data_IF_744921444622
#
_entry.id   IF_744921444622
#
_cell.length_a   1.000
_cell.length_b   1.000
_cell.length_c   1.000
_cell.angle_alpha   90.00
_cell.angle_beta   90.00
_cell.angle_gamma   90.00
#
_symmetry.space_group_name_H-M   'P 1'
#
loop_
_entity.id
_entity.type
_entity.pdbx_description
1 polymer ?
#
# COMPACT_ATOMS: atom_id res chain seq x y z
N UNK A 1 -25.31 11.34 5.76
CA UNK A 1 -24.15 9.94 5.87
C UNK A 1 -24.68 9.82 7.48
N UNK A 2 -25.05 8.69 7.31
CA UNK A 2 -25.59 8.73 9.61
C UNK A 2 -23.97 8.17 9.80
N UNK A 3 -23.56 9.01 10.57
CA UNK A 3 -22.26 8.91 11.06
C UNK A 3 -21.62 7.69 12.32
N UNK A 4 -22.53 7.54 13.06
CA UNK A 4 -22.65 6.89 13.80
C UNK A 4 -21.81 4.95 13.95
N UNK A 5 -22.26 4.61 12.36
CA UNK A 5 -21.79 3.50 12.11
C UNK A 5 -20.17 3.74 10.97
N UNK A 6 -19.90 5.24 10.64
CA UNK A 6 -18.71 5.10 9.94
C UNK A 6 -17.56 4.45 10.34
N UNK A 7 -17.18 3.45 10.18
CA UNK A 7 -15.73 2.40 10.53
C UNK A 7 -14.12 3.56 9.93
N UNK A 8 -13.99 3.68 11.89
CA UNK A 8 -12.38 4.35 11.41
C UNK A 8 -11.58 4.24 10.59
N UNK A 9 -11.23 2.95 9.85
CA UNK A 9 -10.69 2.82 8.89
C UNK A 9 -11.28 3.26 7.35
N UNK A 10 -12.37 4.38 7.36
CA UNK A 10 -13.22 4.70 6.31
C UNK A 10 -12.54 6.31 6.43
N UNK A 11 -12.56 6.48 7.41
CA UNK A 11 -12.09 8.64 7.75
C UNK A 11 -11.10 8.35 8.21
N UNK A 12 -9.92 7.46 8.93
CA UNK A 12 -8.41 7.82 8.84
C UNK A 12 -7.52 6.94 7.76
N UNK A 13 -6.83 7.88 7.81
CA UNK A 13 -5.26 6.90 6.73
C UNK A 13 -4.69 6.28 7.75
N UNK A 14 -5.05 4.78 8.37
CA UNK A 14 -4.29 3.93 9.39
C UNK A 14 -2.95 4.50 9.01
N UNK A 15 -2.40 4.23 7.90
CA UNK A 15 -0.84 3.95 7.40
C UNK A 15 0.13 5.73 8.03
N UNK A 16 -0.61 6.59 7.54
CA UNK A 16 -0.02 7.72 8.55
C UNK A 16 -0.36 8.18 9.76
N UNK A 17 -1.59 7.42 10.73
CA UNK A 17 -1.58 7.82 11.87
C UNK A 17 -0.82 7.24 12.76
N UNK A 18 -0.38 5.70 12.03
CA UNK A 18 0.75 4.84 12.69
C UNK A 18 1.66 5.57 12.36
N UNK A 19 2.45 5.71 11.60
CA UNK A 19 3.77 6.86 11.58
C UNK A 19 3.54 8.22 12.43
N UNK A 20 2.54 8.98 12.61
CA UNK A 20 2.05 9.45 13.49
C UNK A 20 2.47 9.09 15.04
N UNK A 21 2.41 8.25 15.10
CA UNK A 21 1.68 7.20 16.30
C UNK A 21 3.25 7.37 17.52
N UNK A 22 4.06 6.50 15.77
CA UNK A 22 5.66 6.34 16.50
C UNK A 22 6.48 7.18 16.51
N UNK A 23 6.54 8.36 15.80
CA UNK A 23 6.83 9.77 16.48
C UNK A 23 6.56 10.07 17.02
N UNK A 24 5.46 10.26 17.66
CA UNK A 24 4.78 10.50 18.93
C UNK A 24 5.54 9.89 20.18
N UNK A 25 5.28 8.86 20.21
CA UNK A 25 5.60 7.70 21.01
C UNK A 25 7.19 7.84 20.92
N UNK A 26 8.13 8.35 20.09
CA UNK A 26 9.22 8.25 19.87
C UNK A 26 9.99 9.56 20.93
N UNK A 27 9.17 10.97 20.47
CA UNK A 27 9.47 11.95 21.27
C UNK A 27 8.87 12.59 22.90
N UNK A 28 7.72 11.62 22.90
CA UNK A 28 7.02 11.92 24.06
C UNK A 28 7.34 10.96 25.09
N UNK A 29 8.09 9.77 24.44
CA UNK A 29 8.29 8.78 24.98
C UNK A 29 7.20 7.86 25.88
N UNK A 30 5.72 8.27 25.76
CA UNK A 30 4.66 7.77 26.19
C UNK A 30 3.54 6.91 25.02
N UNK A 31 2.78 5.90 25.53
CA UNK A 31 2.23 5.28 24.59
C UNK A 31 1.17 6.21 24.22
N UNK A 32 0.35 5.55 22.94
CA UNK A 32 -0.14 5.74 22.12
C UNK A 32 -1.38 4.86 21.69
N UNK A 33 -2.62 4.98 21.67
CA UNK A 33 -3.41 4.22 21.20
C UNK A 33 -4.76 4.76 20.76
N UNK A 34 -5.47 4.13 19.82
CA UNK A 34 -6.86 4.45 18.91
C UNK A 34 -7.71 3.59 19.33
N UNK A 35 -9.01 3.81 19.59
CA UNK A 35 -10.07 2.77 20.34
C UNK A 35 -11.48 3.33 19.86
N UNK A 36 -11.99 2.48 18.97
CA UNK A 36 -13.69 2.56 18.51
C UNK A 36 -14.59 3.36 19.78
N UNK A 37 -15.67 3.43 19.76
CA UNK A 37 -16.28 3.57 21.04
C UNK A 37 -16.89 3.07 21.82
N UNK A 38 -16.15 1.35 21.32
CA UNK A 38 -16.82 0.22 22.69
C UNK A 38 -15.44 0.11 23.20
N UNK A 39 -14.60 0.98 23.09
CA UNK A 39 -12.87 0.58 23.91
C UNK A 39 -12.36 -0.78 23.24
N UNK A 40 -12.40 -1.04 22.27
CA UNK A 40 -12.01 -1.82 21.41
C UNK A 40 -10.60 -0.86 20.58
N UNK A 41 -9.35 -1.61 20.88
CA UNK A 41 -8.30 -1.26 20.23
C UNK A 41 -8.04 -1.67 18.84
N UNK A 42 -7.80 -0.29 17.90
CA UNK A 42 -7.91 -0.31 16.96
C UNK A 42 -6.34 -0.18 15.96
N UNK A 43 -5.62 0.58 16.67
CA UNK A 43 -4.28 0.72 16.51
C UNK A 43 -3.36 1.09 17.98
N UNK A 44 -2.36 1.01 18.15
CA UNK A 44 -1.69 1.39 18.92
C UNK A 44 0.28 0.93 19.05
N UNK A 45 0.58 1.64 19.26
CA UNK A 45 2.17 1.77 19.97
C UNK A 45 2.77 2.05 20.73
N UNK A 46 2.76 1.09 21.51
CA UNK A 46 3.68 1.18 23.07
C UNK A 46 4.70 0.73 23.18
N UNK A 47 5.46 0.77 24.73
CA UNK A 47 6.67 0.11 24.23
C UNK A 47 6.51 -1.49 24.91
N UNK A 48 7.12 -2.28 24.36
CA UNK A 48 7.70 -3.30 25.20
C UNK A 48 7.64 -3.81 26.45
N UNK A 49 7.79 -3.02 27.47
CA UNK A 49 7.69 -3.22 28.82
C UNK A 49 6.71 -2.25 29.44
N UNK A 50 5.62 -2.15 28.73
CA UNK A 50 4.41 -1.28 29.42
C UNK A 50 3.64 -2.00 30.14
N UNK A 51 3.03 -1.57 31.32
CA UNK A 51 2.05 -2.58 32.05
C UNK A 51 0.53 -2.21 31.21
N UNK A 52 0.21 -1.85 30.20
CA UNK A 52 -1.02 -1.88 29.05
C UNK A 52 -0.99 -2.71 28.72
N UNK A 53 0.60 -3.62 28.14
CA UNK A 53 0.41 -5.08 27.55
C UNK A 53 0.35 -6.50 27.96
N UNK A 54 0.32 -5.72 29.46
CA UNK A 54 -0.33 -7.11 30.61
C UNK A 54 -2.12 -6.77 30.91
N UNK A 55 -2.62 -5.87 30.89
CA UNK A 55 -3.86 -5.47 31.04
C UNK A 55 -4.86 -5.19 29.73
N UNK A 56 -4.55 -4.87 28.56
CA UNK A 56 -5.00 -4.42 27.83
C UNK A 56 -6.36 -5.53 27.11
N UNK A 57 -6.29 -6.71 27.87
CA UNK A 57 -7.73 -7.34 27.70
C UNK A 57 -8.73 -7.50 28.98
N UNK A 58 -8.07 -6.80 29.79
CA UNK A 58 -8.98 -6.13 30.81
C UNK A 58 -10.39 -5.43 30.61
N UNK A 59 -11.36 -6.08 31.38
CA UNK A 59 -12.56 -5.20 31.19
C UNK A 59 -12.90 -4.39 31.63
N UNK A 60 -11.93 -4.07 33.17
CA UNK A 60 -12.44 -2.92 33.65
C UNK A 60 -11.26 -1.69 32.89
N UNK A 61 -10.23 -2.04 32.23
CA UNK A 61 -9.65 -1.03 31.42
C UNK A 61 -10.17 -0.84 30.05
N UNK A 62 -11.10 -1.42 29.58
CA UNK A 62 -12.42 -1.25 28.44
C UNK A 62 -13.15 -0.43 28.92
N UNK A 63 -13.61 -0.77 30.02
CA UNK A 63 -15.30 0.04 30.75
C UNK A 63 -14.79 2.13 31.03
N UNK A 64 -13.16 1.39 31.55
CA UNK A 64 -12.98 3.12 31.23
C UNK A 64 -12.43 3.81 31.00
N UNK A 65 -11.99 3.04 29.53
CA UNK A 65 -11.86 4.14 28.40
C UNK A 65 -13.05 4.42 27.34
N UNK A 66 -14.47 3.70 27.48
CA UNK A 66 -15.52 4.28 27.01
C UNK A 66 -15.83 5.15 28.13
N UNK A 67 -16.01 5.32 29.27
CA UNK A 67 -16.40 6.13 30.17
C UNK A 67 -16.07 7.67 30.17
N UNK A 68 -14.24 7.31 30.13
CA UNK A 68 -13.40 8.76 30.12
C UNK A 68 -13.40 9.17 28.61
N UNK A 69 -13.73 8.82 27.51
CA UNK A 69 -14.02 9.43 26.31
C UNK A 69 -15.21 9.80 26.39
N UNK A 70 -16.49 9.50 26.60
CA UNK A 70 -17.34 10.28 27.23
C UNK A 70 -17.47 11.26 27.56
N UNK A 71 -16.82 10.91 28.65
CA UNK A 71 -16.68 12.49 29.19
C UNK A 71 -15.45 13.45 28.96
N UNK A 72 -14.54 13.06 27.80
CA UNK A 72 -13.83 13.74 27.18
C UNK A 72 -14.53 14.55 26.04
N UNK A 73 -15.54 13.33 25.27
CA UNK A 73 -16.90 14.26 24.39
C UNK A 73 -17.70 15.51 25.02
N UNK A 74 -17.71 15.23 26.26
CA UNK A 74 -18.93 16.24 27.05
C UNK A 74 -18.42 17.87 27.13
N UNK A 75 -16.94 17.81 27.29
CA UNK A 75 -16.32 18.18 27.91
C UNK A 75 -15.78 19.18 26.25
N UNK A 76 -15.51 18.50 25.05
CA UNK A 76 -15.21 18.81 24.32
C UNK A 76 -13.82 18.90 23.57
N UNK A 77 -12.95 18.49 25.05
CA UNK A 77 -11.64 18.88 25.21
C UNK A 77 -10.49 17.28 25.52
N UNK A 78 -9.57 17.20 25.47
CA UNK A 78 -9.10 15.96 26.15
C UNK A 78 -9.51 15.90 27.87
N UNK A 79 -9.56 14.70 27.91
CA UNK A 79 -9.59 14.06 29.48
C UNK A 79 -8.49 13.58 30.27
N UNK A 80 -7.95 14.21 31.40
CA UNK A 80 -7.06 13.41 32.20
C UNK A 80 -7.73 12.47 33.07
N UNK A 81 -7.37 11.17 33.17
CA UNK A 81 -8.00 9.89 33.91
C UNK A 81 -6.86 9.32 34.82
N UNK A 82 -7.43 8.49 35.69
CA UNK A 82 -6.69 7.57 36.53
C UNK A 82 -7.57 6.41 35.99
N UNK A 83 -6.19 5.29 35.89
CA UNK A 83 -6.62 3.93 35.25
C UNK A 83 -7.34 3.02 36.50
N UNK A 84 -7.46 2.18 35.92
CA UNK A 84 -7.68 0.98 37.19
C UNK A 84 -6.87 0.50 38.11
N UNK A 85 -5.67 0.65 37.41
CA UNK A 85 -4.25 -0.26 37.89
C UNK A 85 -3.79 1.81 38.70
N UNK A 86 -3.93 2.71 38.80
CA UNK A 86 -3.96 3.95 39.36
C UNK A 86 -2.86 4.73 38.60
N UNK A 87 -2.69 4.34 37.91
CA UNK A 87 -1.60 5.49 36.94
C UNK A 87 -2.44 6.31 36.19
N UNK A 88 -1.83 7.28 35.32
CA UNK A 88 -2.80 8.37 34.77
C UNK A 88 -3.01 8.50 33.13
N UNK A 89 -3.97 8.84 32.47
CA UNK A 89 -3.82 8.56 31.37
C UNK A 89 -4.71 9.89 30.71
N UNK A 90 -4.45 10.45 29.66
CA UNK A 90 -5.12 11.39 28.84
C UNK A 90 -6.21 10.71 27.31
N UNK A 91 -7.40 10.85 27.37
CA UNK A 91 -7.86 10.70 26.30
C UNK A 91 -8.73 11.74 25.82
N UNK A 92 -8.32 11.99 24.26
CA UNK A 92 -9.01 13.22 23.65
C UNK A 92 -10.00 11.99 22.67
N UNK A 93 -11.18 12.68 22.24
CA UNK A 93 -12.18 12.08 21.63
C UNK A 93 -12.37 12.54 20.07
N UNK A 94 -12.00 11.55 18.87
CA UNK A 94 -11.71 11.73 17.78
C UNK A 94 -13.16 12.03 17.42
N UNK A 95 -13.33 13.16 16.85
CA UNK A 95 -14.55 14.40 16.46
C UNK A 95 -14.63 14.36 14.49
N UNK A 96 -15.83 13.77 14.28
CA UNK A 96 -16.47 14.37 13.26
C UNK A 96 -17.75 14.83 12.60
N UNK A 97 -17.79 16.17 12.08
CA UNK A 97 -19.19 16.66 12.09
C UNK A 97 -19.62 17.31 13.36
N UNK A 98 -19.22 17.33 14.85
CA UNK A 98 -19.39 17.02 16.28
C UNK A 98 -19.91 15.83 16.77
N UNK A 99 -20.13 14.31 16.26
CA UNK A 99 -20.27 13.41 16.67
C UNK A 99 -18.32 13.04 16.72
N UNK A 100 -18.46 12.03 18.02
CA UNK A 100 -17.43 11.02 18.37
C UNK A 100 -17.44 9.66 17.52
N UNK A 101 -16.34 9.84 16.89
CA UNK A 101 -15.75 8.02 16.25
C UNK A 101 -15.21 7.23 16.31
N UNK A 102 -14.36 7.42 17.34
CA UNK A 102 -13.65 7.11 18.25
C UNK A 102 -12.67 7.74 19.66
N UNK A 103 -11.48 7.21 20.20
CA UNK A 103 -10.99 7.65 21.42
C UNK A 103 -9.46 7.30 20.65
N UNK A 104 -8.61 8.34 21.39
CA UNK A 104 -7.12 8.62 21.15
C UNK A 104 -6.73 8.78 22.48
N UNK A 105 -6.21 7.62 23.06
CA UNK A 105 -5.32 7.82 24.72
C UNK A 105 -3.66 7.80 24.17
N UNK A 106 -3.17 8.38 25.63
CA UNK A 106 -1.91 8.53 25.38
C UNK A 106 -1.38 8.68 27.29
N UNK A 107 -0.41 7.87 27.39
CA UNK A 107 0.31 7.40 29.00
C UNK A 107 0.75 6.30 28.68
N UNK A 108 0.42 5.20 29.57
CA UNK A 108 0.67 5.38 31.48
C UNK A 108 1.76 6.24 31.98
N UNK A 109 1.54 7.17 33.11
CA UNK A 109 2.14 8.18 33.34
C UNK A 109 1.86 7.75 34.87
N UNK A 110 2.85 9.00 35.99
CA UNK A 110 2.86 8.86 37.10
C UNK A 110 2.83 10.41 37.60
N UNK A 111 1.98 11.39 38.20
CA UNK A 111 1.97 12.81 38.22
C UNK A 111 2.64 12.70 39.35
N UNK A 112 2.63 12.29 40.56
CA UNK A 112 3.23 11.96 41.74
C UNK A 112 4.61 11.32 41.74
N UNK A 113 5.33 11.77 43.13
CA UNK A 113 6.48 11.21 43.36
C UNK A 113 6.40 9.28 43.31
N UNK A 114 7.58 8.71 42.67
CA UNK A 114 7.49 7.06 42.85
C UNK A 114 7.86 6.59 44.19
N UNK A 115 7.23 6.84 45.57
CA UNK A 115 7.35 6.07 46.66
C UNK A 115 7.28 5.05 46.62
N UNK A 116 7.70 4.48 48.41
CA UNK A 116 6.68 2.76 48.69
C UNK A 116 5.24 2.91 48.94
N UNK A 117 4.73 3.91 49.23
CA UNK A 117 3.31 4.26 49.09
C UNK A 117 2.63 3.57 47.55
N UNK A 118 2.98 4.34 46.59
CA UNK A 118 2.51 4.16 45.50
C UNK A 118 2.90 2.81 44.62
N UNK A 119 4.09 2.34 45.14
CA UNK A 119 4.68 1.05 44.70
C UNK A 119 3.14 -0.01 45.49
N UNK A 120 3.28 -0.19 46.39
CA UNK A 120 2.14 -1.27 47.33
C UNK A 120 1.01 -1.02 46.87
N UNK A 121 0.48 0.06 46.77
CA UNK A 121 -1.03 0.42 45.78
C UNK A 121 -0.62 -0.01 44.20
N UNK A 122 -0.27 0.36 43.32
CA UNK A 122 -0.31 -0.33 42.10
C UNK A 122 0.12 -1.28 41.99
N UNK A 123 0.97 -2.27 43.32
CA UNK A 123 0.68 -3.46 43.23
C UNK A 123 -0.71 -4.08 43.23
N UNK A 124 -1.36 -3.76 44.63
CA UNK A 124 -2.74 -4.21 45.07
C UNK A 124 -3.39 -4.27 43.74
N UNK A 125 -4.04 -2.73 43.39
CA UNK A 125 -4.33 -2.66 42.14
C UNK A 125 -3.97 -3.43 40.96
N UNK A 126 -2.99 -4.03 40.82
CA UNK A 126 -2.92 -4.67 39.35
C UNK A 126 -3.06 -5.88 40.17
N UNK A 127 -2.97 -6.59 40.88
CA UNK A 127 -3.48 -7.66 41.43
C UNK A 127 -5.13 -8.07 41.48
N UNK A 128 -5.91 -7.11 42.00
CA UNK A 128 -7.19 -6.96 41.60
C UNK A 128 -7.96 -7.03 40.11
N UNK A 129 -6.83 -6.46 39.14
CA UNK A 129 -7.04 -6.98 37.69
C UNK A 129 -6.50 -8.15 37.18
N UNK A 130 -6.04 -8.95 38.35
CA UNK A 130 -5.54 -10.52 37.65
C UNK A 130 -3.92 -10.27 37.10
N UNK A 131 -3.40 -9.12 37.81
CA UNK A 131 -2.03 -9.09 37.21
C UNK A 131 -0.76 -9.08 38.07
N UNK A 132 -0.27 -10.02 38.94
CA UNK A 132 0.81 -10.53 39.71
C UNK A 132 1.92 -9.84 38.90
N UNK A 133 2.44 -8.99 39.54
CA UNK A 133 3.71 -7.93 39.70
C UNK A 133 4.65 -9.09 39.88
N UNK A 134 5.52 -8.70 39.11
CA UNK A 134 7.06 -9.72 39.82
C UNK A 134 7.74 -9.29 40.99
N UNK A 135 8.38 -9.78 42.17
CA UNK A 135 9.09 -9.21 43.18
C UNK A 135 9.71 -8.07 42.97
N UNK A 136 10.63 -8.00 42.07
CA UNK A 136 11.67 -7.21 41.30
C UNK A 136 11.34 -6.44 40.05
N UNK A 137 9.51 -6.14 40.23
CA UNK A 137 9.41 -4.95 39.19
C UNK A 137 9.95 -3.62 39.75
N UNK A 138 10.39 -3.13 37.68
CA UNK A 138 11.57 -1.70 38.00
C UNK A 138 10.41 -1.04 37.75
N UNK A 139 10.05 -0.32 38.76
CA UNK A 139 9.15 0.63 38.58
C UNK A 139 9.71 2.09 38.16
N UNK A 140 10.80 1.92 37.86
CA UNK A 140 11.56 3.05 37.39
C UNK A 140 11.40 3.27 35.76
N UNK A 141 10.60 2.55 35.48
CA UNK A 141 10.10 2.15 34.10
C UNK A 141 8.61 2.85 33.79
N UNK A 142 8.10 3.48 34.99
CA UNK A 142 6.89 3.64 34.74
C UNK A 142 6.99 5.45 34.95
N UNK A 143 6.94 6.36 34.17
CA UNK A 143 7.40 7.47 33.64
C UNK A 143 6.45 8.44 34.91
N UNK A 144 7.45 9.04 35.35
CA UNK A 144 6.81 10.69 35.77
C UNK A 144 6.68 11.70 35.15
N UNK A 145 5.53 12.55 34.94
CA UNK A 145 5.37 13.84 34.11
C UNK A 145 4.66 14.88 34.81
N UNK A 146 5.12 15.98 34.99
CA UNK A 146 4.19 17.07 35.18
C UNK A 146 2.92 17.46 34.79
N UNK A 147 1.75 17.74 35.68
CA UNK A 147 0.39 17.93 35.08
C UNK A 147 0.18 18.48 33.58
N UNK A 148 1.01 19.86 33.76
CA UNK A 148 1.15 20.69 32.24
C UNK A 148 1.65 20.24 31.38
N UNK A 149 2.48 19.03 31.55
CA UNK A 149 3.15 17.98 30.44
C UNK A 149 1.93 17.76 29.83
N UNK A 150 1.34 16.73 31.10
CA UNK A 150 0.56 15.94 30.56
C UNK A 150 -0.97 16.70 29.85
N UNK A 151 -1.42 18.06 30.17
CA UNK A 151 -2.42 19.05 29.23
C UNK A 151 -1.61 19.13 28.23
N UNK A 152 -0.24 19.57 27.83
CA UNK A 152 -0.03 19.67 26.75
C UNK A 152 0.15 18.49 25.52
N UNK A 153 0.26 17.61 26.36
CA UNK A 153 0.06 16.33 25.39
C UNK A 153 -1.24 16.11 24.63
N UNK A 154 -2.06 16.17 25.58
CA UNK A 154 -3.45 15.85 25.61
C UNK A 154 -3.84 16.93 24.47
N UNK A 155 -3.82 18.17 24.23
CA UNK A 155 -3.92 19.32 23.48
C UNK A 155 -3.27 19.46 21.88
N UNK A 156 -1.48 18.54 21.82
CA UNK A 156 -0.90 18.44 20.80
C UNK A 156 -1.79 17.07 19.97
N UNK A 157 -2.05 16.12 20.72
CA UNK A 157 -2.68 15.15 19.96
C UNK A 157 -3.85 15.42 19.88
N UNK A 158 -4.98 16.21 19.89
CA UNK A 158 -6.10 16.35 19.84
C UNK A 158 -5.70 17.33 18.19
N UNK A 159 -4.99 18.44 18.16
CA UNK A 159 -4.76 19.07 17.06
C UNK A 159 -4.53 18.64 16.26
N UNK A 160 -2.98 17.48 16.25
CA UNK A 160 -2.62 16.52 15.09
C UNK A 160 -3.88 15.68 14.43
N UNK A 161 -4.76 15.19 15.50
CA UNK A 161 -5.93 14.43 14.79
C UNK A 161 -7.13 14.99 14.43
N UNK A 162 -7.14 16.50 14.81
CA UNK A 162 -8.59 17.07 13.87
C UNK A 162 -8.02 17.56 12.58
N UNK A 163 -6.50 17.63 12.45
CA UNK A 163 -6.05 18.24 11.28
C UNK A 163 -5.80 17.40 10.43
N UNK A 164 -6.00 16.39 10.71
CA UNK A 164 -5.73 14.98 9.83
C UNK A 164 -7.36 14.28 9.11
N UNK A 165 -8.47 14.74 10.32
CA UNK A 165 -9.79 14.08 10.09
C UNK A 165 -9.87 15.04 8.84
N UNK A 166 -9.76 16.82 9.21
CA UNK A 166 -10.31 17.45 8.29
C UNK A 166 -9.71 17.67 6.85
N UNK A 167 -8.35 16.74 6.93
CA UNK A 167 -7.67 17.02 5.60
C UNK A 167 -8.90 16.15 4.68
N UNK A 168 -8.59 14.56 5.63
CA UNK A 168 -8.94 13.27 4.60
C UNK A 168 -10.18 13.29 4.37
N UNK A 169 -11.22 13.89 5.46
CA UNK A 169 -12.49 14.49 4.89
C UNK A 169 -12.54 15.80 3.46
N UNK A 170 -11.78 16.23 3.68
CA UNK A 170 -11.65 17.39 2.48
C UNK A 170 -11.42 16.44 1.26
N UNK A 171 -10.54 15.69 1.56
CA UNK A 171 -10.28 14.90 0.11
C UNK A 171 -11.37 13.87 -0.22
N UNK A 172 -12.21 13.60 0.43
CA UNK A 172 -13.55 12.84 0.59
C UNK A 172 -14.83 13.43 0.47
N UNK A 173 -14.36 14.62 0.26
CA UNK A 173 -15.86 16.04 -0.41
C UNK A 173 -15.27 16.24 -1.38
N UNK A 174 -14.27 16.61 -1.72
CA UNK A 174 -14.11 17.27 -3.08
C UNK A 174 -13.93 15.95 -4.12
N UNK A 175 -13.93 14.36 -3.91
CA UNK A 175 -13.89 13.32 -4.34
C UNK A 175 -15.64 12.86 -4.73
N UNK A 176 -16.19 12.93 -3.62
CA UNK A 176 -17.68 12.71 -3.86
C UNK A 176 -18.38 14.27 -5.06
N UNK A 177 -17.89 15.38 -4.76
CA UNK A 177 -18.46 16.42 -5.59
C UNK A 177 -18.25 16.31 -7.04
N UNK A 178 -16.77 15.97 -7.23
CA UNK A 178 -16.14 15.63 -8.64
C UNK A 178 -17.17 14.21 -9.41
N UNK A 179 -17.73 13.48 -8.32
CA UNK A 179 -18.10 12.47 -8.61
C UNK A 179 -19.73 12.75 -9.26
N UNK A 180 -19.99 13.92 -8.71
CA UNK A 180 -21.93 14.19 -8.21
C UNK A 180 -21.51 15.34 -10.09
N UNK A 181 -20.73 15.79 -9.75
CA UNK A 181 -20.35 17.03 -11.43
C UNK A 181 -20.31 16.00 -12.44
N UNK A 182 -19.45 15.06 -12.77
CA UNK A 182 -19.42 14.05 -13.43
C UNK A 182 -20.86 13.33 -13.97
N UNK A 183 -21.52 13.25 -12.60
CA UNK A 183 -23.15 12.94 -12.89
C UNK A 183 -23.80 13.53 -13.55
N UNK A 184 -23.69 14.77 -13.24
CA UNK A 184 -24.63 15.86 -13.61
C UNK A 184 -24.50 16.20 -14.74
N UNK A 185 -22.99 16.04 -15.13
CA UNK A 185 -22.43 16.12 -17.18
C UNK A 185 -23.10 14.90 -17.93
N UNK A 186 -23.20 13.53 -17.14
CA UNK A 186 -23.37 12.63 -17.75
C UNK A 186 -24.84 12.40 -17.75
N UNK A 187 -25.80 12.62 -17.07
CA UNK A 187 -27.52 13.61 -17.26
C UNK A 187 -27.60 14.14 -18.99
N UNK A 188 -26.75 15.59 -18.84
CA UNK A 188 -27.30 16.67 -19.99
C UNK A 188 -26.29 15.39 -21.13
N UNK A 189 -25.35 14.99 -21.07
CA UNK A 189 -24.89 13.94 -22.83
C UNK A 189 -25.81 13.25 -23.00
N UNK A 190 -26.39 12.43 -21.75
CA UNK A 190 -27.01 11.19 -22.15
C UNK A 190 -28.94 11.60 -22.76
N UNK A 191 -29.33 13.26 -22.44
CA UNK A 191 -29.93 13.66 -22.44
C UNK A 191 -29.89 14.43 -24.08
N UNK A 192 -28.69 14.60 -24.04
CA UNK A 192 -28.28 15.36 -25.50
C UNK A 192 -27.94 14.04 -26.22
N UNK A 193 -27.77 12.94 -26.22
CA UNK A 193 -27.60 11.89 -27.16
C UNK A 193 -29.08 11.45 -27.59
N UNK A 194 -29.92 11.54 -26.66
CA UNK A 194 -31.27 10.75 -26.91
C UNK A 194 -32.19 11.67 -27.83
N UNK A 195 -31.83 12.73 -28.14
CA UNK A 195 -32.35 14.08 -28.85
C UNK A 195 -31.39 13.60 -30.51
N UNK A 196 -30.53 13.20 -30.90
CA UNK A 196 -29.73 12.64 -32.21
C UNK A 196 -29.39 11.28 -32.25
N UNK A 197 -29.48 9.64 -31.60
CA UNK A 197 -29.31 8.82 -32.50
C UNK A 197 -29.63 7.94 -31.58
N UNK A 198 -29.96 7.10 -32.42
CA UNK A 198 -30.82 5.46 -31.89
C UNK A 198 -30.09 4.44 -31.89
N UNK A 199 -28.69 4.83 -32.48
CA UNK A 199 -27.55 3.46 -31.79
C UNK A 199 -26.64 3.97 -30.70
N UNK A 200 -26.53 2.69 -29.69
CA UNK A 200 -25.30 3.18 -28.69
C UNK A 200 -23.64 3.17 -29.59
N UNK A 201 -23.26 3.95 -29.40
CA UNK A 201 -21.81 4.49 -29.71
C UNK A 201 -21.05 4.02 -29.05
N UNK A 202 -20.11 3.02 -28.70
CA UNK A 202 -19.48 2.75 -27.42
C UNK A 202 -18.19 3.46 -27.74
N UNK A 203 -17.20 3.79 -27.02
CA UNK A 203 -16.02 4.57 -27.12
C UNK A 203 -14.99 3.59 -27.23
N UNK A 204 -13.70 3.82 -27.09
CA UNK A 204 -12.54 2.69 -27.34
C UNK A 204 -12.08 2.47 -26.03
N UNK A 205 -11.70 0.82 -26.17
CA UNK A 205 -11.48 0.07 -24.07
C UNK A 205 -10.23 1.17 -23.95
N UNK A 206 -9.88 1.46 -22.87
CA UNK A 206 -8.78 2.12 -22.18
C UNK A 206 -7.51 1.27 -21.86
N UNK A 207 -7.24 -0.18 -23.02
CA UNK A 207 -6.22 -0.88 -23.03
C UNK A 207 -5.10 -0.78 -21.91
N UNK A 208 -4.39 0.67 -22.28
CA UNK A 208 -3.18 0.87 -22.10
C UNK A 208 -2.87 1.36 -19.98
N UNK A 209 -3.92 2.06 -19.96
CA UNK A 209 -4.57 2.19 -18.70
C UNK A 209 -4.20 0.51 -17.87
N UNK A 210 -5.43 -0.29 -18.32
CA UNK A 210 -5.10 -1.79 -17.89
C UNK A 210 -3.75 -2.38 -17.73
N UNK A 211 -3.48 -2.18 -18.50
CA UNK A 211 -1.77 -2.58 -18.64
C UNK A 211 -1.01 -1.92 -17.66
N UNK A 212 -0.82 -0.70 -17.50
CA UNK A 212 -0.07 0.68 -16.80
C UNK A 212 -0.61 -0.64 -14.92
N UNK A 213 -1.74 -0.06 -14.70
CA UNK A 213 -2.07 -0.92 -13.61
C UNK A 213 -1.85 -2.38 -13.10
N UNK A 214 -2.27 -3.51 -14.11
CA UNK A 214 -1.19 -4.67 -13.79
C UNK A 214 -0.04 -4.86 -13.52
N UNK A 215 0.88 -3.89 -14.30
CA UNK A 215 2.03 -3.76 -13.99
C UNK A 215 2.33 -3.19 -12.92
N UNK A 216 1.46 -2.26 -12.62
CA UNK A 216 1.85 -1.42 -11.28
C UNK A 216 1.81 -2.58 -10.13
N UNK A 217 0.94 -3.30 -9.79
CA UNK A 217 -0.25 -4.31 -8.80
C UNK A 217 1.46 -5.41 -8.72
N UNK A 218 1.56 -5.98 -10.28
CA UNK A 218 2.81 -6.70 -10.29
C UNK A 218 4.42 -6.37 -9.16
N UNK A 219 4.46 -4.75 -10.04
CA UNK A 219 5.52 -3.84 -9.13
C UNK A 219 5.23 -3.62 -7.13
N UNK A 220 4.01 -4.06 -7.09
CA UNK A 220 3.32 -3.61 -5.45
C UNK A 220 3.62 -1.95 -5.34
N UNK A 221 3.68 -1.15 -6.42
CA UNK A 221 3.75 0.18 -6.54
C UNK A 221 2.31 0.92 -6.18
N UNK A 222 2.00 0.90 -5.06
CA UNK A 222 0.76 0.96 -4.55
C UNK A 222 0.31 2.50 -5.09
N UNK A 223 0.77 3.29 -4.75
CA UNK A 223 0.97 4.92 -4.73
C UNK A 223 0.36 5.41 -6.26
N UNK A 224 1.09 4.36 -7.71
CA UNK A 224 1.25 4.75 -8.59
C UNK A 224 -0.45 4.05 -9.24
N UNK A 225 -0.29 2.91 -8.94
CA UNK A 225 -1.74 1.82 -8.93
C UNK A 225 -2.98 2.74 -8.52
N UNK A 226 -2.97 3.64 -7.42
CA UNK A 226 -3.97 4.17 -6.58
C UNK A 226 -4.60 5.54 -7.67
N UNK A 227 -2.96 6.10 -8.00
CA UNK A 227 -3.79 7.20 -8.86
C UNK A 227 -3.65 7.30 -10.47
N UNK A 228 -3.96 5.63 -11.38
CA UNK A 228 -4.33 5.19 -12.55
C UNK A 228 -6.00 4.63 -12.88
N UNK A 229 -5.80 4.00 -11.57
CA UNK A 229 -7.15 3.36 -10.88
C UNK A 229 -8.78 3.95 -11.30
N UNK A 230 -8.92 5.34 -10.63
CA UNK A 230 -9.62 6.48 -11.15
C UNK A 230 -10.32 6.85 -12.55
N UNK A 231 -8.90 7.52 -12.85
CA UNK A 231 -8.91 7.19 -14.32
C UNK A 231 -9.11 6.37 -15.25
N UNK A 232 -8.68 4.70 -15.15
CA UNK A 232 -9.36 4.26 -15.60
C UNK A 232 -10.92 3.42 -15.24
N UNK A 233 -11.47 3.42 -14.39
CA UNK A 233 -12.99 3.44 -13.96
C UNK A 233 -13.53 4.53 -14.94
N UNK A 234 -13.16 5.86 -14.76
CA UNK A 234 -13.33 6.79 -15.48
C UNK A 234 -13.22 6.48 -17.30
N UNK A 235 -13.10 5.74 -18.09
CA UNK A 235 -12.59 5.06 -18.97
C UNK A 235 -13.41 4.05 -19.22
N UNK A 236 -13.91 3.66 -18.50
CA UNK A 236 -14.65 2.27 -18.73
C UNK A 236 -16.15 3.00 -18.84
N UNK A 237 -16.37 3.75 -18.00
CA UNK A 237 -17.52 4.17 -17.68
C UNK A 237 -17.85 4.70 -19.07
N UNK A 238 -16.93 5.88 -19.60
CA UNK A 238 -17.31 6.54 -21.01
C UNK A 238 -16.85 5.22 -22.22
N UNK A 239 -16.17 4.13 -22.24
CA UNK A 239 -16.65 3.14 -22.89
C UNK A 239 -17.76 2.48 -22.60
N UNK A 240 -18.48 2.09 -21.83
CA UNK A 240 -19.50 1.91 -21.69
C UNK A 240 -20.94 2.12 -21.69
N UNK A 241 -20.71 3.89 -22.04
CA UNK A 241 -21.94 4.87 -22.12
C UNK A 241 -22.63 4.80 -20.91
N UNK A 242 -22.07 4.28 -19.42
CA UNK A 242 -22.70 4.30 -18.13
C UNK A 242 -23.63 3.20 -18.86
N UNK A 243 -23.43 2.23 -19.14
CA UNK A 243 -24.51 0.66 -19.22
C UNK A 243 -23.75 0.03 -17.98
N UNK A 244 -24.83 0.44 -17.09
CA UNK A 244 -24.28 -0.78 -15.68
C UNK A 244 -23.82 -2.14 -15.47
N UNK A 245 -24.38 -2.90 -16.44
CA UNK A 245 -24.12 -4.40 -17.34
C UNK A 245 -22.90 -4.33 -18.07
N UNK A 246 -22.65 -3.36 -18.88
CA UNK A 246 -21.43 -3.12 -19.21
C UNK A 246 -20.24 -3.21 -18.19
N UNK A 247 -20.61 -2.03 -17.69
CA UNK A 247 -19.50 -1.51 -16.65
C UNK A 247 -18.70 -2.96 -15.55
N UNK A 248 -19.98 -3.74 -15.54
CA UNK A 248 -20.06 -4.61 -13.92
C UNK A 248 -19.19 -5.48 -14.84
N UNK A 249 -19.62 -5.99 -16.47
CA UNK A 249 -19.11 -6.81 -17.29
C UNK A 249 -17.12 -6.84 -16.73
N UNK A 250 -16.47 -5.56 -17.02
CA UNK A 250 -15.92 -5.36 -17.85
C UNK A 250 -14.89 -5.17 -15.89
N UNK A 251 -15.40 -4.63 -15.47
CA UNK A 251 -14.66 -4.86 -13.58
C UNK A 251 -14.16 -6.16 -13.36
N UNK A 252 -15.50 -7.05 -13.80
CA UNK A 252 -15.03 -8.28 -13.30
C UNK A 252 -14.26 -9.25 -14.26
N UNK A 253 -13.90 -8.71 -15.39
CA UNK A 253 -12.71 -9.10 -16.22
C UNK A 253 -11.52 -8.31 -15.61
N UNK A 254 -11.35 -7.20 -15.40
CA UNK A 254 -10.27 -6.69 -14.85
C UNK A 254 -9.27 -7.17 -13.21
N UNK A 255 -11.19 -7.31 -12.41
CA UNK A 255 -10.48 -8.15 -11.16
C UNK A 255 -9.80 -9.52 -11.75
N UNK A 256 -10.06 -10.64 -13.11
CA UNK A 256 -9.64 -11.88 -12.61
C UNK A 256 -8.18 -11.35 -13.51
N UNK A 257 -7.75 -10.47 -14.71
CA UNK A 257 -6.21 -9.85 -14.70
C UNK A 257 -5.33 -9.84 -13.30
N UNK A 258 -6.22 -8.97 -12.37
CA UNK A 258 -5.22 -8.51 -11.56
C UNK A 258 -5.59 -9.66 -10.41
N UNK A 259 -5.88 -10.78 -10.33
CA UNK A 259 -6.15 -12.27 -9.66
C UNK A 259 -5.02 -13.02 -10.32
N UNK A 260 -4.82 -13.25 -11.40
CA UNK A 260 -3.61 -13.49 -12.06
C UNK A 260 -2.14 -13.12 -12.24
N UNK A 261 -2.74 -11.57 -11.89
CA UNK A 261 -1.11 -11.12 -11.96
C UNK A 261 -0.61 -11.11 -10.15
N UNK A 262 -1.57 -11.15 -9.58
CA UNK A 262 -1.32 -11.47 -8.14
C UNK A 262 -0.15 -12.48 -8.07
N UNK A 263 -0.99 -13.79 -8.46
CA UNK A 263 -0.43 -14.95 -8.29
C UNK A 263 0.91 -15.27 -9.17
N UNK A 264 0.93 -14.54 -10.59
CA UNK A 264 2.30 -14.24 -10.80
C UNK A 264 3.34 -13.64 -10.21
N UNK A 265 2.94 -12.82 -9.65
CA UNK A 265 3.95 -11.90 -8.46
C UNK A 265 4.27 -12.95 -7.11
N UNK A 266 3.33 -14.22 -7.37
CA UNK A 266 4.21 -14.96 -6.03
C UNK A 266 2.90 -15.83 -4.81
N UNK A 267 1.90 -14.48 -5.06
CA UNK A 267 1.21 -15.03 -4.32
C UNK A 267 0.31 -16.13 -4.05
N UNK A 268 -0.26 -16.70 -2.95
CA UNK A 268 -0.75 -18.31 -2.73
C UNK A 268 -2.27 -17.98 -3.57
N UNK A 269 -2.40 -19.05 -4.57
CA UNK A 269 -3.91 -18.66 -4.84
C UNK A 269 -4.77 -18.44 -3.63
N UNK A 270 -4.52 -19.32 -2.50
CA UNK A 270 -5.19 -19.59 -1.38
C UNK A 270 -5.44 -18.25 -0.94
N UNK A 271 -4.63 -17.23 -0.76
CA UNK A 271 -4.69 -15.63 -0.20
C UNK A 271 -5.45 -14.77 -1.14
N UNK A 272 -6.09 -15.22 -2.36
CA UNK A 272 -7.39 -14.21 -3.66
C UNK A 272 -8.40 -14.69 -3.02
N UNK A 273 -8.90 -16.04 -2.31
CA UNK A 273 -10.11 -16.42 -2.35
C UNK A 273 -11.29 -15.68 -1.98
N UNK A 274 -11.05 -14.89 -0.78
CA UNK A 274 -11.62 -14.18 0.04
C UNK A 274 -12.18 -12.88 -1.23
N UNK A 275 -10.97 -12.25 -1.45
CA UNK A 275 -10.86 -10.98 -2.96
C UNK A 275 -11.95 -11.63 -3.83
N UNK A 276 -11.83 -12.85 -4.30
CA UNK A 276 -12.77 -13.53 -5.34
C UNK A 276 -14.17 -12.87 -4.90
N UNK A 277 -14.23 -13.89 -3.86
CA UNK A 277 -15.63 -13.66 -2.98
C UNK A 277 -16.12 -12.62 -2.99
N UNK A 278 -15.45 -11.49 -2.67
CA UNK A 278 -15.61 -9.97 -2.59
C UNK A 278 -16.25 -9.44 -3.81
N UNK A 279 -15.43 -9.73 -4.99
CA UNK A 279 -15.58 -9.14 -5.80
C UNK A 279 -17.01 -9.48 -6.98
N UNK A 280 -17.46 -11.20 -6.64
CA UNK A 280 -18.52 -12.06 -6.99
C UNK A 280 -19.76 -11.14 -6.48
N UNK A 281 -19.79 -10.91 -5.24
CA UNK A 281 -20.53 -10.45 -4.42
C UNK A 281 -20.98 -8.71 -5.00
N UNK A 282 -19.85 -8.47 -5.36
CA UNK A 282 -19.72 -7.03 -6.10
C UNK A 282 -20.95 -6.51 -7.09
N UNK A 283 -20.34 -7.58 -8.03
CA UNK A 283 -21.34 -7.64 -9.64
C UNK A 283 -22.58 -8.28 -9.47
N UNK A 284 -23.28 -9.38 -8.36
CA UNK A 284 -23.96 -9.85 -8.13
C UNK A 284 -25.48 -9.08 -7.81
N UNK A 285 -24.53 -7.97 -6.97
CA UNK A 285 -25.72 -7.16 -5.87
C UNK A 285 -26.32 -5.99 -6.96
N UNK A 286 -27.72 -5.28 -6.68
CA UNK A 286 -27.82 -3.99 -7.21
C UNK A 286 -27.13 -2.97 -6.81
N UNK A 287 -26.07 -2.95 -7.26
CA UNK A 287 -24.78 -1.91 -6.61
C UNK A 287 -24.65 -0.82 -7.92
N UNK A 288 -24.73 0.54 -7.44
CA UNK A 288 -24.97 1.93 -8.29
C UNK A 288 -23.43 2.12 -8.69
N UNK A 289 -22.94 2.88 -9.84
CA UNK A 289 -22.15 2.74 -10.19
C UNK A 289 -20.86 3.41 -9.20
N UNK A 290 -21.21 4.49 -8.06
CA UNK A 290 -20.57 4.68 -7.11
C UNK A 290 -19.98 3.70 -6.42
N UNK A 291 -20.85 2.75 -6.01
CA UNK A 291 -20.22 1.48 -5.03
C UNK A 291 -19.82 0.92 -5.95
N UNK A 292 -19.79 0.51 -7.18
CA UNK A 292 -19.05 -0.14 -8.18
C UNK A 292 -17.35 0.15 -7.77
N UNK A 293 -17.23 1.88 -8.31
CA UNK A 293 -16.18 2.33 -8.49
C UNK A 293 -15.52 2.24 -6.84
N UNK A 294 -16.18 2.30 -5.65
CA UNK A 294 -15.41 2.01 -4.76
C UNK A 294 -15.31 0.50 -4.20
N UNK A 295 -15.86 -0.10 -4.26
CA UNK A 295 -15.59 -1.65 -4.65
C UNK A 295 -14.63 -2.20 -5.17
N UNK A 296 -14.18 -2.04 -6.14
CA UNK A 296 -13.21 -2.01 -7.40
C UNK A 296 -11.74 -1.19 -6.53
N UNK A 297 -11.61 0.21 -6.12
CA UNK A 297 -10.98 -0.03 -5.33
C UNK A 297 -10.17 -0.60 -4.46
N UNK A 298 -11.17 -0.75 -3.79
CA UNK A 298 -10.86 -1.84 -2.15
C UNK A 298 -10.15 -3.32 -2.41
N UNK A 299 -10.83 -3.66 -4.02
CA UNK A 299 -9.93 -4.99 -4.48
C UNK A 299 -8.75 -4.68 -4.77
N UNK A 300 -8.92 -3.96 -5.63
CA UNK A 300 -7.41 -3.09 -5.84
C UNK A 300 -6.23 -3.24 -5.12
N UNK A 301 -6.74 -2.76 -3.35
CA UNK A 301 -6.28 -2.62 -2.39
C UNK A 301 -5.89 -3.84 -1.81
N UNK A 302 -6.90 -4.48 -1.79
CA UNK A 302 -6.34 -6.24 -1.00
C UNK A 302 -5.29 -6.79 -1.90
N UNK A 303 -5.98 -6.80 -3.65
CA UNK A 303 -4.90 -7.48 -3.93
C UNK A 303 -3.39 -7.10 -3.75
N UNK A 304 -2.87 -5.15 -3.96
CA UNK A 304 -1.95 -4.78 -3.73
C UNK A 304 -1.55 -5.36 -2.23
N UNK A 305 -1.87 -5.59 -1.39
CA UNK A 305 -1.77 -6.01 0.45
C UNK A 305 -1.01 -7.59 -0.03
N UNK A 306 -1.77 -8.47 -0.64
CA UNK A 306 -1.21 -9.84 -0.98
C UNK A 306 -0.05 -9.84 -1.72
N UNK A 307 0.20 -9.42 -2.66
CA UNK A 307 1.55 -9.10 -3.78
C UNK A 307 2.51 -8.71 -2.48
N UNK A 308 2.43 -7.69 -1.87
CA UNK A 308 3.43 -6.87 -0.85
C UNK A 308 3.74 -7.64 0.20
N UNK A 309 2.38 -8.75 1.20
CA UNK A 309 3.34 -9.90 1.78
C UNK A 309 3.91 -10.82 1.09
N UNK A 310 3.72 -10.66 -0.03
CA UNK A 310 4.53 -12.04 -0.83
C UNK A 310 5.79 -11.89 -1.38
N UNK A 311 5.87 -10.95 -1.01
CA UNK A 311 7.90 -10.20 -2.05
C UNK A 311 8.79 -10.01 -0.45
N UNK A 312 8.67 -10.30 0.45
CA UNK A 312 9.49 -10.74 1.99
C UNK A 312 10.56 -11.88 1.23
N UNK A 313 10.20 -13.08 0.08
CA UNK A 313 11.53 -13.63 0.24
C UNK A 313 12.44 -13.47 -0.95
N UNK A 314 13.73 -13.31 -0.43
CA UNK A 314 14.51 -12.48 -1.32
C UNK A 314 14.76 -13.96 -2.86
N UNK A 315 14.41 -13.54 -3.75
CA UNK A 315 14.39 -14.73 -4.96
C UNK A 315 14.33 -13.10 -6.10
N UNK A 316 15.44 -13.26 -6.82
CA UNK A 316 15.42 -12.11 -8.31
C UNK A 316 14.19 -12.78 -8.66
N UNK A 317 13.15 -11.63 -9.35
CA UNK A 317 12.33 -11.70 -9.82
C UNK A 317 11.97 -13.20 -10.68
N UNK A 318 11.50 -14.12 -10.65
CA UNK A 318 11.83 -15.81 -11.08
C UNK A 318 11.10 -15.28 -12.25
N UNK A 319 10.70 -14.48 -13.18
CA UNK A 319 10.49 -13.91 -14.18
C UNK A 319 11.63 -13.33 -15.17
N UNK A 320 12.23 -12.91 -14.26
CA UNK A 320 13.84 -11.91 -14.26
C UNK A 320 14.56 -12.73 -14.62
N UNK A 321 14.80 -14.10 -14.05
CA UNK A 321 15.39 -15.14 -13.58
C UNK A 321 15.03 -16.04 -15.27
N UNK A 322 13.92 -16.36 -15.48
CA UNK A 322 13.32 -16.54 -17.05
C UNK A 322 13.81 -15.99 -17.68
N UNK A 323 13.66 -14.68 -17.74
CA UNK A 323 14.23 -13.84 -18.69
C UNK A 323 15.38 -13.61 -19.55
N UNK A 324 16.34 -13.94 -18.14
CA UNK A 324 18.09 -13.94 -18.02
C UNK A 324 17.76 -15.47 -18.72
N UNK A 325 17.12 -16.30 -18.28
CA UNK A 325 17.98 -17.54 -18.95
C UNK A 325 17.30 -17.90 -20.23
N UNK A 326 16.10 -17.26 -20.83
CA UNK A 326 16.01 -17.25 -21.81
C UNK A 326 16.51 -16.44 -22.96
N UNK A 327 17.30 -15.32 -22.80
CA UNK A 327 18.43 -14.43 -23.37
C UNK A 327 19.14 -14.85 -23.37
N UNK A 328 20.55 -15.51 -22.77
CA UNK A 328 21.71 -16.59 -22.59
C UNK A 328 21.03 -17.87 -23.49
N UNK A 329 19.95 -18.17 -23.70
CA UNK A 329 20.32 -19.77 -25.13
C UNK A 329 19.47 -18.55 -26.11
N UNK A 330 19.01 -17.91 -26.16
CA UNK A 330 18.53 -17.12 -27.93
C UNK A 330 18.86 -15.93 -27.70
N UNK A 331 20.36 -15.21 -27.23
CA UNK A 331 21.08 -14.33 -27.50
C UNK A 331 21.30 -13.57 -28.89
N UNK A 332 21.82 -14.62 -30.03
CA UNK A 332 21.66 -14.58 -31.17
C UNK A 332 20.56 -14.44 -32.50
N UNK A 333 19.40 -14.65 -31.94
CA UNK A 333 17.61 -14.49 -32.36
C UNK A 333 17.57 -13.08 -32.55
N UNK A 334 16.80 -12.54 -33.27
CA UNK A 334 16.31 -11.21 -32.95
C UNK A 334 15.55 -11.29 -31.73
N UNK A 335 15.80 -10.95 -30.68
CA UNK A 335 15.02 -11.09 -29.58
C UNK A 335 14.75 -9.42 -29.37
N UNK A 336 13.54 -8.85 -29.01
CA UNK A 336 13.23 -7.57 -28.49
C UNK A 336 12.49 -7.65 -27.11
N UNK A 337 12.19 -6.42 -26.76
CA UNK A 337 11.53 -6.58 -25.22
C UNK A 337 10.13 -6.91 -25.04
N UNK A 338 9.69 -6.95 -26.28
CA UNK A 338 8.13 -7.63 -26.21
C UNK A 338 7.69 -9.18 -26.45
N UNK A 339 8.72 -9.52 -27.06
CA UNK A 339 8.57 -10.81 -27.23
C UNK A 339 9.48 -11.63 -26.19
N UNK A 340 10.28 -11.35 -25.47
CA UNK A 340 10.68 -11.44 -24.38
C UNK A 340 9.54 -11.84 -23.24
N UNK A 341 9.42 -10.57 -23.29
CA UNK A 341 7.71 -10.69 -22.32
C UNK A 341 6.92 -11.48 -22.40
N UNK A 342 6.30 -11.69 -23.62
CA UNK A 342 5.46 -12.50 -24.23
C UNK A 342 5.61 -13.89 -23.46
N UNK A 343 7.10 -14.45 -24.03
CA UNK A 343 7.50 -15.78 -23.55
C UNK A 343 7.71 -16.11 -21.72
N UNK A 344 7.95 -14.78 -21.17
CA UNK A 344 7.85 -15.20 -19.58
C UNK A 344 6.63 -14.58 -19.05
N UNK A 345 5.37 -14.31 -20.09
CA UNK A 345 4.25 -14.23 -19.38
C UNK A 345 4.04 -13.14 -18.42
N UNK A 346 4.79 -12.04 -19.12
CA UNK A 346 4.56 -10.52 -18.48
C UNK A 346 4.55 -9.43 -19.29
N UNK A 347 4.06 -8.42 -18.90
CA UNK A 347 3.91 -6.95 -19.28
C UNK A 347 5.52 -6.48 -20.31
N UNK A 348 5.40 -5.80 -20.93
CA UNK A 348 6.85 -5.30 -21.72
C UNK A 348 7.14 -4.51 -20.41
N UNK A 349 6.20 -3.17 -19.88
CA UNK A 349 6.50 -2.14 -19.21
C UNK A 349 7.07 -3.26 -17.75
N UNK A 350 6.55 -4.31 -17.27
CA UNK A 350 7.03 -5.04 -15.98
C UNK A 350 8.22 -5.27 -16.27
N UNK A 351 8.67 -6.19 -17.30
CA UNK A 351 10.15 -6.54 -17.45
C UNK A 351 11.08 -5.76 -17.50
N UNK A 352 10.91 -4.51 -18.60
CA UNK A 352 11.38 -3.01 -18.76
C UNK A 352 11.90 -2.78 -17.38
N UNK A 353 11.09 -2.40 -16.36
CA UNK A 353 11.14 -2.02 -14.87
C UNK A 353 11.97 -3.26 -14.01
N UNK A 354 11.87 -4.26 -13.97
CA UNK A 354 12.58 -5.28 -13.82
C UNK A 354 14.14 -5.22 -13.85
N UNK A 355 13.95 -4.89 -15.10
CA UNK A 355 15.88 -5.21 -15.77
C UNK A 355 16.58 -4.09 -14.70
N UNK A 356 16.05 -2.61 -15.24
CA UNK A 356 16.67 -1.56 -14.36
C UNK A 356 16.44 -1.29 -12.62
N UNK A 357 15.04 -2.16 -12.54
CA UNK A 357 15.09 -2.24 -10.48
C UNK A 357 16.00 -3.35 -10.47
N UNK A 358 16.59 -4.11 -10.82
CA UNK A 358 17.03 -5.70 -10.23
C UNK A 358 18.53 -5.29 -10.82
N UNK A 359 18.62 -5.35 -11.82
CA UNK A 359 20.00 -5.32 -12.62
C UNK A 359 20.77 -3.82 -13.10
N UNK A 360 20.13 -2.71 -12.55
CA UNK A 360 21.04 -1.31 -12.96
C UNK A 360 20.80 -0.94 -14.50
N UNK A 361 20.49 -2.09 -15.16
CA UNK A 361 20.14 -1.77 -16.86
C UNK A 361 19.49 -2.12 -17.51
N UNK A 362 18.90 -1.93 -18.85
CA UNK A 362 18.07 -1.84 -19.45
C UNK A 362 17.92 -3.57 -20.35
N UNK A 363 17.12 -4.26 -21.02
CA UNK A 363 16.95 -5.06 -21.55
C UNK A 363 18.27 -5.21 -22.50
N UNK A 364 18.21 -3.75 -23.47
CA UNK A 364 18.87 -4.05 -24.55
C UNK A 364 20.21 -3.99 -24.13
N UNK A 365 20.78 -3.34 -22.86
CA UNK A 365 21.86 -3.00 -22.54
C UNK A 365 22.63 -4.45 -21.96
N UNK A 366 21.63 -5.34 -21.84
CA UNK A 366 21.98 -6.61 -20.98
C UNK A 366 21.89 -7.50 -21.97
N UNK A 367 21.54 -7.88 -22.78
CA UNK A 367 21.53 -8.39 -24.44
C UNK A 367 22.55 -7.98 -24.96
N UNK A 368 23.10 -6.90 -25.14
CA UNK A 368 24.44 -6.38 -25.95
C UNK A 368 25.30 -6.86 -25.01
N UNK A 369 25.81 -6.49 -23.59
CA UNK A 369 26.94 -7.21 -22.82
C UNK A 369 26.71 -9.21 -23.21
N UNK A 370 25.90 -9.71 -23.64
CA UNK A 370 26.04 -11.24 -22.85
C UNK A 370 26.45 -11.15 -24.67
N UNK A 371 26.01 -10.91 -25.89
CA UNK A 371 26.56 -10.70 -26.83
C UNK A 371 27.87 -10.69 -27.42
N UNK A 372 28.40 -9.51 -26.73
CA UNK A 372 29.52 -9.05 -26.30
C UNK A 372 30.78 -9.97 -25.81
N UNK A 373 30.06 -10.46 -24.66
CA UNK A 373 30.73 -11.49 -24.03
C UNK A 373 31.33 -12.79 -24.86
N UNK A 374 30.17 -13.46 -25.65
CA UNK A 374 30.07 -14.69 -26.77
C UNK A 374 30.74 -14.09 -27.89
N UNK A 375 30.97 -13.20 -28.27
CA UNK A 375 32.28 -12.27 -29.38
C UNK A 375 33.56 -12.29 -29.00
N UNK A 376 33.51 -12.30 -27.35
CA UNK A 376 35.26 -12.21 -27.14
C UNK A 376 35.72 -14.03 -27.47
N UNK A 377 34.79 -14.29 -26.91
CA UNK A 377 35.23 -15.48 -27.27
C UNK A 377 35.48 -16.36 -28.51
N UNK A 378 34.55 -15.78 -29.54
CA UNK A 378 34.21 -16.22 -30.81
C UNK A 378 35.82 -15.72 -31.33
N UNK A 379 36.18 -14.41 -31.03
CA UNK A 379 37.56 -13.87 -31.58
C UNK A 379 38.62 -14.12 -31.08
N UNK A 380 38.24 -14.71 -30.04
CA UNK A 380 39.66 -15.73 -29.58
C UNK A 380 40.19 -17.23 -30.05
N UNK A 381 38.76 -17.42 -31.00
CA UNK A 381 39.34 -18.61 -31.70
C UNK A 381 39.55 -17.98 -32.95
N UNK A 382 39.30 -17.28 -33.69
CA UNK A 382 39.93 -16.71 -34.83
C UNK A 382 38.72 -16.32 -35.68
N UNK A 383 37.90 -16.22 -35.19
CA UNK A 383 36.82 -16.08 -36.42
C UNK A 383 36.79 -14.90 -36.75
N UNK A 384 35.98 -14.55 -37.89
CA UNK A 384 36.13 -13.28 -38.25
C UNK A 384 35.60 -12.44 -37.94
N UNK A 385 35.56 -10.63 -38.14
CA UNK A 385 34.76 -9.89 -37.51
C UNK A 385 33.74 -9.92 -37.44
N UNK A 386 33.32 -10.02 -39.03
CA UNK A 386 31.90 -9.74 -39.93
C UNK A 386 31.56 -11.37 -39.56
N UNK A 387 31.91 -12.73 -39.58
CA UNK A 387 31.32 -13.69 -39.03
C UNK A 387 31.18 -14.09 -37.50
N UNK A 388 31.87 -12.92 -36.64
CA UNK A 388 31.26 -13.12 -35.22
C UNK A 388 30.26 -12.31 -35.58
N UNK A 389 30.09 -11.36 -35.63
CA UNK A 389 29.06 -10.23 -36.21
C UNK A 389 27.51 -10.99 -35.88
N UNK A 390 27.41 -11.80 -37.20
CA UNK A 390 26.47 -12.71 -37.46
C UNK A 390 25.99 -13.65 -36.64
N UNK A 391 27.32 -14.49 -36.23
CA UNK A 391 27.21 -14.90 -34.72
C UNK A 391 26.48 -15.09 -33.76
N UNK A 392 26.66 -13.72 -33.15
CA UNK A 392 25.85 -13.25 -32.05
C UNK A 392 24.73 -12.32 -32.39
N UNK A 393 24.54 -12.69 -33.72
CA UNK A 393 22.96 -11.83 -33.61
C UNK A 393 22.58 -10.74 -34.17
N UNK A 394 23.58 -9.80 -34.58
CA UNK A 394 24.00 -8.31 -35.25
C UNK A 394 24.19 -8.48 -36.67
N UNK A 395 23.20 -7.76 -37.53
CA UNK A 395 22.59 -7.82 -39.35
C UNK A 395 23.96 -6.91 -39.48
N UNK A 396 24.58 -5.64 -38.43
CA UNK A 396 25.11 -4.79 -39.30
C UNK A 396 26.26 -5.17 -38.77
N UNK A 397 27.55 -5.24 -39.17
CA UNK A 397 28.83 -5.35 -38.50
C UNK A 397 29.60 -4.44 -38.11
N UNK A 398 29.09 -3.14 -38.75
CA UNK A 398 29.43 -1.55 -38.43
C UNK A 398 28.75 -1.36 -36.85
N UNK A 399 27.48 -2.00 -36.86
CA UNK A 399 27.04 -1.72 -35.60
C UNK A 399 27.77 -2.27 -34.90
N UNK A 400 28.03 -3.38 -34.63
CA UNK A 400 28.52 -4.35 -33.56
C UNK A 400 30.08 -3.72 -33.19
N UNK A 401 30.56 -3.68 -34.49
CA UNK A 401 32.21 -2.51 -33.78
C UNK A 401 31.80 -1.95 -32.91
N UNK A 402 30.78 -0.85 -33.41
CA UNK A 402 30.91 0.11 -32.21
C UNK A 402 29.68 0.07 -30.92
N UNK A 403 29.07 -1.31 -30.79
CA UNK A 403 28.83 -2.03 -29.65
C UNK A 403 30.15 -2.39 -28.54
N UNK A 404 30.53 -3.18 -29.54
CA UNK A 404 32.05 -4.04 -28.52
C UNK A 404 32.69 -2.77 -27.84
N UNK A 405 33.25 -2.39 -29.44
CA UNK A 405 33.77 -0.83 -28.66
C UNK A 405 33.58 -0.32 -27.30
N UNK A 406 32.03 0.59 -27.18
CA UNK A 406 31.47 1.07 -26.06
C UNK A 406 31.41 0.05 -25.46
N UNK A 407 31.60 -1.63 -24.79
CA UNK A 407 32.00 -2.07 -23.82
C UNK A 407 33.15 -2.64 -23.40
N UNK A 408 34.11 -2.78 -24.29
CA UNK A 408 35.10 -3.94 -24.39
C UNK A 408 36.91 -2.44 -24.26
N UNK A 409 36.10 -0.90 -24.98
CA UNK A 409 37.21 -0.20 -25.35
C UNK A 409 37.94 -0.04 -26.29
N UNK A 410 37.98 -1.53 -26.76
CA UNK A 410 38.88 -1.05 -28.21
C UNK A 410 37.81 -2.30 -29.36
N UNK A 411 38.44 -2.05 -30.29
CA UNK A 411 37.54 -2.55 -31.78
C UNK A 411 37.76 -4.11 -31.12
N UNK A 412 36.89 -4.93 -32.35
CA UNK A 412 36.73 -6.45 -32.34
C UNK A 412 38.00 -6.96 -33.09
N UNK A 413 38.66 -6.08 -34.06
CA UNK A 413 40.04 -6.49 -34.90
C UNK A 413 41.34 -6.47 -34.02
N UNK A 414 41.23 -4.90 -33.22
CA UNK A 414 42.43 -4.73 -32.35
C UNK A 414 42.48 -5.91 -30.66
N UNK A 415 41.45 -5.89 -30.75
CA UNK A 415 40.87 -7.17 -29.55
C UNK A 415 41.78 -8.18 -29.62
N UNK A 416 41.40 -8.79 -30.76
CA UNK A 416 41.65 -10.13 -31.69
C UNK A 416 43.57 -10.09 -31.69
N UNK A 417 43.76 -8.96 -32.33
CA UNK A 417 45.44 -8.70 -32.44
C UNK A 417 46.33 -8.25 -30.95
N UNK A 418 45.53 -8.07 -29.96
CA UNK A 418 45.96 -8.06 -28.74
C UNK A 418 45.90 -9.52 -27.52
N UNK A 419 45.82 -10.53 -28.61
CA UNK A 419 45.60 -11.87 -28.33
C UNK A 419 46.32 -12.73 -28.97
N UNK A 420 46.95 -12.12 -29.91
CA UNK A 420 48.02 -13.00 -30.90
C UNK A 420 49.51 -11.95 -30.36
#
# INVERSE_FOLDING_TARGET
MNLKNANLKNILNFKELEKLFRNYANTSGLDVALYDLNGEEQLCVRKNDSICNLIKDNHSCREKIVYSGKKAQELGSGYIYETPCGLIMCITPVVVEGEAIGYITSGPVILWENDEFFEDEFREKCAELGVNLDADFDFSKIRQVACENMTSVSEMLMTLVNYMVIEEKKYLEQRLELSRLNLERMKAAREMQIRESSQPRYNKYPIELEKELIAYVQLGDRNKAKNIINRFLNEIFSFASGDLEIIKAKLYEFCAFLSRSAVEAGAPLASLTDIIKKNSKLLLDNTDFPDLCRGTVEILDDFLDVVYKSRGKKNTSEHLAKAIRFINAHYAEDINLDSLAQEVFVSTYYLSHLFRREMGVTFSDYLAKVRVEKAKALLMEGVSVESTSERVGYNDSNYFIKIFKKYVGVTPAKYRKSLN
#
